data_IF_829277291926
#
_entry.id   IF_829277291926
#
_cell.length_a   1.000
_cell.length_b   1.000
_cell.length_c   1.000
_cell.angle_alpha   90.00
_cell.angle_beta   90.00
_cell.angle_gamma   90.00
#
_symmetry.space_group_name_H-M   'P 1'
#
loop_
_entity.id
_entity.type
_entity.pdbx_description
1 polymer ?
#
# COMPACT_ATOMS: atom_id res chain seq x y z
N UNK A 1 -35.33 0.34 -8.23
CA UNK A 1 -34.03 0.48 -6.89
C UNK A 1 -34.13 0.51 -6.01
N UNK A 2 -33.02 0.35 -5.21
CA UNK A 2 -33.17 -0.33 -3.98
C UNK A 2 -33.64 1.00 -3.24
N UNK A 3 -34.39 0.64 -1.99
CA UNK A 3 -34.56 1.47 -0.85
C UNK A 3 -33.49 1.41 0.16
N UNK A 4 -32.23 2.93 0.25
CA UNK A 4 -31.49 2.96 0.58
C UNK A 4 -31.79 2.84 2.61
N UNK A 5 -32.99 3.70 3.42
CA UNK A 5 -33.48 3.29 3.99
C UNK A 5 -33.57 1.99 5.00
N UNK A 6 -34.29 1.00 3.91
CA UNK A 6 -34.17 -0.49 4.03
C UNK A 6 -32.92 -1.21 3.95
N UNK A 7 -32.10 -0.65 3.10
CA UNK A 7 -30.28 -1.36 3.26
C UNK A 7 -29.84 -0.84 4.29
N UNK A 8 -30.17 0.10 5.07
CA UNK A 8 -29.42 0.42 6.18
C UNK A 8 -29.64 0.05 7.41
N UNK A 9 -31.23 -0.38 7.18
CA UNK A 9 -31.85 -1.39 8.59
C UNK A 9 -31.27 -2.89 8.38
N UNK A 10 -31.22 -3.42 7.25
CA UNK A 10 -30.53 -4.28 7.02
C UNK A 10 -29.07 -4.55 7.76
N UNK A 11 -28.05 -3.61 7.38
CA UNK A 11 -26.65 -3.32 7.52
C UNK A 11 -26.58 -3.51 9.07
N UNK A 12 -27.23 -2.87 10.00
CA UNK A 12 -27.56 -2.38 11.02
C UNK A 12 -27.54 -3.87 11.72
N UNK A 13 -28.68 -4.31 11.32
CA UNK A 13 -28.73 -5.38 11.66
C UNK A 13 -28.00 -6.60 11.53
N UNK A 14 -26.82 -6.65 10.48
CA UNK A 14 -25.85 -7.35 10.27
C UNK A 14 -25.27 -7.21 10.98
N UNK A 15 -24.57 -6.13 11.15
CA UNK A 15 -23.64 -6.01 12.03
C UNK A 15 -23.81 -6.08 13.32
N UNK A 16 -25.01 -5.78 13.98
CA UNK A 16 -25.36 -5.57 15.20
C UNK A 16 -25.83 -7.32 15.97
N UNK A 17 -25.93 -8.65 14.78
CA UNK A 17 -26.26 -9.50 14.99
C UNK A 17 -27.79 -9.53 15.59
N UNK A 18 -28.41 -8.86 16.26
CA UNK A 18 -29.63 -9.08 16.73
C UNK A 18 -30.40 -7.90 16.41
N UNK A 19 -31.95 -8.33 16.12
CA UNK A 19 -32.56 -6.86 16.35
C UNK A 19 -33.40 -5.70 17.38
N UNK A 20 -32.97 -6.24 17.99
CA UNK A 20 -33.33 -5.67 19.28
C UNK A 20 -32.26 -4.65 19.64
N UNK A 21 -31.01 -5.31 19.67
CA UNK A 21 -29.50 -3.89 19.69
C UNK A 21 -29.47 -2.86 18.56
N UNK A 22 -29.98 -3.36 17.20
CA UNK A 22 -30.27 -2.35 15.98
C UNK A 22 -30.91 -1.46 15.86
N UNK A 23 -32.16 -2.25 16.69
CA UNK A 23 -33.33 -1.03 17.17
C UNK A 23 -33.17 -0.16 17.53
N UNK A 24 -32.36 -0.50 18.97
CA UNK A 24 -32.00 0.43 19.86
C UNK A 24 -30.90 1.91 19.13
N UNK A 25 -30.26 1.04 18.14
CA UNK A 25 -28.89 2.10 18.12
C UNK A 25 -29.65 2.91 16.59
N UNK A 26 -30.78 2.42 15.90
CA UNK A 26 -31.92 2.92 14.89
C UNK A 26 -32.85 3.95 15.45
N UNK A 27 -33.04 3.73 16.85
CA UNK A 27 -33.72 4.59 17.92
C UNK A 27 -35.48 4.04 17.35
N UNK A 28 -35.82 3.24 16.86
CA UNK A 28 -36.86 2.34 16.40
C UNK A 28 -37.78 1.10 17.16
N UNK A 29 -38.99 0.88 17.29
CA UNK A 29 -39.16 -0.06 17.56
C UNK A 29 -39.03 -1.76 17.04
N UNK A 30 -38.71 -2.69 17.70
CA UNK A 30 -38.28 -3.84 16.91
C UNK A 30 -38.83 -4.41 16.63
N UNK A 31 -40.17 -4.50 16.37
CA UNK A 31 -41.36 -5.02 15.56
C UNK A 31 -41.39 -3.88 14.64
N UNK A 32 -41.66 -2.27 13.84
CA UNK A 32 -41.44 -1.72 13.10
C UNK A 32 -39.91 -2.26 12.49
N UNK A 33 -38.70 -2.63 13.20
CA UNK A 33 -37.35 -2.87 12.13
C UNK A 33 -37.57 -4.44 11.47
N UNK A 34 -38.05 -5.59 12.20
CA UNK A 34 -38.16 -6.64 11.79
C UNK A 34 -38.93 -6.53 10.57
N UNK A 35 -40.43 -5.77 10.73
CA UNK A 35 -41.49 -5.68 9.51
C UNK A 35 -40.61 -4.76 8.06
N UNK A 36 -40.00 -3.83 8.67
CA UNK A 36 -39.38 -3.13 7.35
C UNK A 36 -38.45 -4.16 6.64
N UNK A 37 -37.88 -4.70 7.44
CA UNK A 37 -36.90 -5.83 6.81
C UNK A 37 -37.64 -7.03 5.76
N UNK A 38 -38.73 -7.66 6.28
CA UNK A 38 -38.74 -8.58 5.74
C UNK A 38 -39.73 -8.06 4.36
N UNK A 39 -40.26 -6.54 4.31
CA UNK A 39 -40.98 -5.94 3.39
C UNK A 39 -39.59 -5.73 2.19
N UNK A 40 -38.06 -5.51 3.08
CA UNK A 40 -37.04 -5.50 2.32
C UNK A 40 -36.64 -6.97 1.50
N UNK A 41 -36.51 -7.75 2.25
CA UNK A 41 -37.15 -9.01 1.54
C UNK A 41 -37.22 -9.48 0.75
N UNK A 42 -39.11 -9.16 0.91
CA UNK A 42 -40.31 -9.46 0.24
C UNK A 42 -39.83 -8.56 -1.63
N UNK A 43 -39.41 -7.77 -1.46
CA UNK A 43 -38.88 -6.72 -2.65
C UNK A 43 -38.26 -6.67 -3.14
N UNK A 44 -37.03 -7.64 -2.84
CA UNK A 44 -35.82 -7.99 -3.43
C UNK A 44 -36.18 -9.69 -3.78
N UNK A 45 -37.54 -10.20 -3.25
CA UNK A 45 -37.51 -11.50 -3.90
C UNK A 45 -36.69 -12.40 -3.02
N UNK A 46 -35.71 -12.43 -2.09
CA UNK A 46 -34.79 -13.20 -1.37
C UNK A 46 -34.71 -13.10 -0.03
N UNK A 47 -34.63 -14.23 0.18
CA UNK A 47 -34.24 -13.76 2.16
C UNK A 47 -32.89 -13.83 2.57
N UNK A 48 -32.56 -12.81 3.23
CA UNK A 48 -31.72 -11.96 3.68
C UNK A 48 -30.71 -12.68 4.77
N UNK A 49 -31.88 -13.10 5.78
CA UNK A 49 -31.57 -13.55 6.93
C UNK A 49 -32.37 -15.05 7.18
N UNK A 50 -31.85 -16.01 8.02
CA UNK A 50 -32.43 -16.83 8.78
C UNK A 50 -32.55 -17.53 10.04
N UNK A 51 -33.37 -18.12 10.33
CA UNK A 51 -33.59 -17.98 12.01
C UNK A 51 -32.58 -19.77 12.45
N UNK A 52 -32.14 -19.55 12.75
CA UNK A 52 -31.19 -20.81 13.77
C UNK A 52 -31.52 -20.90 14.85
N UNK A 53 -32.70 -21.41 15.46
CA UNK A 53 -33.08 -21.19 16.69
C UNK A 53 -33.59 -19.84 17.21
N UNK A 54 -32.84 -19.44 18.55
CA UNK A 54 -33.01 -17.96 19.13
C UNK A 54 -31.92 -17.14 18.03
N UNK A 55 -31.24 -17.56 17.54
CA UNK A 55 -30.68 -16.51 16.69
C UNK A 55 -30.76 -16.45 15.25
N UNK A 56 -30.44 -14.86 15.05
CA UNK A 56 -30.79 -14.25 13.29
C UNK A 56 -29.73 -14.15 12.71
N UNK A 57 -29.31 -15.23 11.71
CA UNK A 57 -27.64 -15.64 10.99
C UNK A 57 -27.87 -15.26 9.17
N UNK A 58 -27.30 -14.34 8.26
CA UNK A 58 -27.35 -14.00 7.08
C UNK A 58 -27.43 -15.26 6.10
N UNK A 59 -28.10 -15.07 5.50
CA UNK A 59 -27.93 -16.40 3.92
C UNK A 59 -26.89 -16.04 3.49
N UNK A 60 -26.36 -17.11 2.25
CA UNK A 60 -25.33 -16.55 1.22
C UNK A 60 -25.47 -15.24 0.65
N UNK A 61 -26.90 -15.35 -0.13
CA UNK A 61 -27.42 -13.94 -0.61
C UNK A 61 -27.26 -12.66 0.31
N UNK A 62 -27.58 -13.12 1.68
CA UNK A 62 -27.59 -11.75 2.71
C UNK A 62 -25.83 -11.47 2.51
N UNK A 63 -25.04 -12.49 3.02
CA UNK A 63 -23.81 -12.19 3.12
C UNK A 63 -23.17 -10.86 2.05
N UNK A 64 -23.75 -11.45 -0.21
CA UNK A 64 -23.18 -10.65 -0.29
C UNK A 64 -23.81 -9.32 -0.49
N UNK A 65 -25.31 -9.20 0.10
CA UNK A 65 -25.50 -7.86 0.01
C UNK A 65 -25.02 -7.52 1.08
N UNK A 66 -24.59 -8.04 2.19
CA UNK A 66 -23.90 -6.81 3.11
C UNK A 66 -22.66 -6.52 2.66
N UNK A 67 -21.99 -7.34 1.87
CA UNK A 67 -20.82 -6.64 0.76
C UNK A 67 -21.14 -5.11 0.22
N UNK A 68 -21.85 -5.52 -0.83
CA UNK A 68 -22.95 -4.65 -0.69
C UNK A 68 -22.92 -3.25 -0.21
N UNK A 69 -23.42 -3.46 0.56
CA UNK A 69 -24.31 -2.63 1.62
C UNK A 69 -22.69 -2.06 2.54
N UNK A 70 -21.80 -2.26 2.78
CA UNK A 70 -19.92 -2.26 3.37
C UNK A 70 -19.80 -0.77 2.01
N UNK A 71 -19.68 -1.60 1.32
CA UNK A 71 -19.07 -0.55 0.11
C UNK A 71 -20.02 0.74 0.15
N UNK A 72 -21.55 1.05 -0.45
CA UNK A 72 -22.34 1.69 -0.14
C UNK A 72 -22.27 2.50 0.87
N UNK A 73 -22.13 2.81 2.25
CA UNK A 73 -21.79 3.17 3.17
C UNK A 73 -20.96 3.85 3.49
N UNK A 74 -19.73 3.11 2.74
CA UNK A 74 -19.06 3.38 3.16
C UNK A 74 -18.27 4.66 2.61
N UNK A 75 -18.94 4.58 1.10
CA UNK A 75 -18.94 6.05 0.38
C UNK A 75 -19.75 6.96 0.82
N UNK A 76 -20.87 6.90 1.32
CA UNK A 76 -21.85 7.90 1.47
C UNK A 76 -21.15 8.30 2.12
N UNK A 77 -20.40 7.98 3.74
CA UNK A 77 -19.33 8.39 4.63
C UNK A 77 -17.81 9.33 4.18
N UNK A 78 -17.84 9.00 3.23
CA UNK A 78 -16.35 9.59 2.57
C UNK A 78 -17.23 10.71 1.61
N UNK A 79 -18.62 10.69 1.73
CA UNK A 79 -19.20 11.72 0.93
C UNK A 79 -19.24 13.29 1.72
N UNK A 80 -20.14 12.79 2.90
CA UNK A 80 -20.27 13.47 4.20
C UNK A 80 -18.76 14.16 4.76
N UNK A 81 -17.97 13.19 5.04
CA UNK A 81 -16.83 13.58 5.48
C UNK A 81 -16.10 14.88 4.40
N UNK A 82 -15.60 14.57 3.14
CA UNK A 82 -15.89 15.43 1.96
C UNK A 82 -16.46 16.77 2.04
N UNK A 83 -17.83 16.60 2.27
CA UNK A 83 -18.84 17.75 2.45
C UNK A 83 -18.37 18.38 3.88
N UNK A 84 -18.19 17.74 4.75
CA UNK A 84 -17.78 18.43 6.09
C UNK A 84 -16.66 19.37 5.92
N UNK A 85 -15.58 18.32 5.73
CA UNK A 85 -13.88 19.43 5.34
C UNK A 85 -13.92 20.33 4.36
N UNK A 86 -15.20 20.42 3.31
CA UNK A 86 -15.45 21.71 2.47
C UNK A 86 -15.83 22.72 3.64
N UNK A 87 -16.45 22.28 4.63
CA UNK A 87 -17.24 23.52 5.43
C UNK A 87 -16.04 24.06 6.42
N UNK A 88 -15.45 23.10 7.35
CA UNK A 88 -13.87 23.61 7.32
C UNK A 88 -12.85 23.78 6.87
N UNK A 89 -12.46 24.72 6.34
CA UNK A 89 -11.43 25.50 5.35
C UNK A 89 -10.41 24.57 5.07
N UNK A 90 -10.22 23.64 3.84
CA UNK A 90 -9.32 23.40 3.21
C UNK A 90 -8.47 22.57 4.09
N UNK A 91 -9.01 21.40 4.20
CA UNK A 91 -8.30 20.35 4.96
C UNK A 91 -8.93 18.74 4.32
N UNK A 92 -8.16 17.81 4.06
CA UNK A 92 -8.29 16.66 3.27
C UNK A 92 -7.25 15.63 4.03
N UNK A 93 -8.11 14.58 3.86
CA UNK A 93 -6.86 13.33 4.43
C UNK A 93 -6.71 12.41 3.01
N UNK A 94 -4.92 12.30 3.32
CA UNK A 94 -4.57 11.84 2.41
C UNK A 94 -4.03 10.29 3.36
N UNK A 95 -5.01 9.11 2.56
CA UNK A 95 -4.46 8.05 3.16
C UNK A 95 -3.90 7.13 2.00
N UNK A 96 -2.70 6.74 2.43
CA UNK A 96 -1.70 6.22 1.55
C UNK A 96 -1.35 4.89 1.95
N UNK A 97 -1.13 3.34 1.41
CA UNK A 97 -0.61 2.15 1.72
C UNK A 97 0.79 2.50 1.17
N UNK A 98 1.82 1.66 1.52
CA UNK A 98 2.81 1.82 1.79
C UNK A 98 3.45 0.26 1.64
N UNK A 99 3.35 -0.56 0.25
CA UNK A 99 4.33 -1.71 0.48
C UNK A 99 5.58 -2.19 1.07
N UNK A 100 5.58 -3.12 2.29
CA UNK A 100 6.51 -3.22 3.29
C UNK A 100 8.19 -3.26 2.36
N UNK A 101 8.76 -3.65 1.35
CA UNK A 101 9.41 -3.34 0.35
C UNK A 101 9.84 -2.10 0.03
N UNK A 102 8.85 -0.85 -0.12
CA UNK A 102 9.38 0.31 -0.74
C UNK A 102 10.39 1.25 0.83
N UNK A 103 11.36 1.25 -0.10
CA UNK A 103 12.24 1.81 0.96
C UNK A 103 11.42 3.53 1.56
N UNK A 104 11.73 3.69 3.02
CA UNK A 104 10.98 4.71 3.64
C UNK A 104 11.77 5.93 3.02
N UNK A 105 12.92 6.39 2.97
CA UNK A 105 13.32 7.26 2.19
C UNK A 105 12.48 7.46 0.32
N UNK A 106 12.29 6.68 -0.13
CA UNK A 106 12.05 6.72 -1.46
C UNK A 106 10.22 7.34 -1.40
N UNK A 107 9.59 6.47 -0.25
CA UNK A 107 8.06 6.95 0.06
C UNK A 107 8.26 8.63 0.59
N UNK A 108 8.99 8.42 1.55
CA UNK A 108 9.43 9.98 2.10
C UNK A 108 9.66 11.23 1.24
N UNK A 109 10.09 10.81 0.02
CA UNK A 109 10.22 11.88 -0.88
C UNK A 109 9.24 11.67 -1.91
N UNK A 110 8.76 10.83 -2.19
CA UNK A 110 7.30 10.95 -3.31
C UNK A 110 6.03 11.67 -2.87
N UNK A 111 5.79 11.13 -1.13
CA UNK A 111 4.90 11.76 -0.46
C UNK A 111 4.78 12.73 -0.09
N UNK A 112 6.10 13.65 0.18
CA UNK A 112 6.58 15.10 0.94
C UNK A 112 5.52 16.29 -0.07
N UNK A 113 6.06 15.98 -1.47
CA UNK A 113 5.07 17.18 -1.89
C UNK A 113 3.64 17.24 -1.82
N UNK A 114 3.24 16.17 -1.48
CA UNK A 114 1.63 16.40 -0.97
C UNK A 114 1.36 16.93 0.14
N UNK A 115 2.33 16.95 0.95
CA UNK A 115 2.04 18.09 2.17
C UNK A 115 2.42 19.46 1.74
N UNK A 116 3.11 19.63 0.91
CA UNK A 116 3.03 21.48 0.23
C UNK A 116 1.98 21.86 -0.46
N UNK A 117 1.22 21.19 -0.69
CA UNK A 117 0.03 21.24 -1.41
C UNK A 117 -0.65 22.75 -0.39
N UNK A 118 -1.54 23.86 -1.22
CA UNK A 118 -2.57 24.72 -0.53
C UNK A 118 -3.36 24.44 0.43
N UNK A 119 -3.82 23.07 0.05
CA UNK A 119 -4.86 22.66 0.82
C UNK A 119 -4.21 21.94 2.07
N UNK A 120 -4.75 22.04 3.13
CA UNK A 120 -3.92 21.38 4.62
C UNK A 120 -4.19 19.59 4.44
N UNK A 121 -3.01 19.04 4.25
CA UNK A 121 -3.56 17.74 3.84
C UNK A 121 -3.08 16.91 5.01
N UNK A 122 -3.74 16.04 5.58
CA UNK A 122 -3.89 14.98 7.01
C UNK A 122 -3.12 13.74 5.99
N UNK A 123 -1.89 13.73 5.89
CA UNK A 123 -1.34 12.40 5.70
C UNK A 123 -1.33 10.96 6.39
N UNK A 124 -1.88 9.90 6.11
CA UNK A 124 -1.86 9.06 6.79
C UNK A 124 -1.53 8.28 6.05
N UNK A 125 -0.61 7.07 6.56
CA UNK A 125 0.74 6.14 5.81
C UNK A 125 0.31 4.86 6.87
N UNK A 126 -0.02 3.49 5.77
CA UNK A 126 -0.25 2.57 6.67
C UNK A 126 1.14 1.90 5.98
N UNK A 127 1.63 0.99 6.38
CA UNK A 127 2.72 -0.44 6.08
C UNK A 127 2.11 -1.79 6.48
N UNK A 128 2.29 -2.44 5.31
CA UNK A 128 1.88 -3.77 4.91
C UNK A 128 1.95 -4.32 3.74
N UNK A 129 1.81 -5.65 3.84
CA UNK A 129 2.31 -6.33 2.70
C UNK A 129 1.24 -6.06 1.37
N UNK A 130 1.75 -5.73 -0.09
CA UNK A 130 0.87 -5.13 -1.38
C UNK A 130 -0.33 -5.79 -1.61
N UNK A 131 -1.08 -7.04 -1.42
CA UNK A 131 -2.38 -7.92 -1.32
C UNK A 131 -3.07 -7.36 -0.38
N UNK A 132 -2.69 -6.82 0.99
CA UNK A 132 -3.57 -6.53 2.23
C UNK A 132 -3.74 -5.24 1.75
N UNK A 133 -2.91 -4.20 1.45
CA UNK A 133 -3.08 -2.82 0.73
C UNK A 133 -3.74 -2.53 -0.49
N UNK A 134 -4.28 -3.66 -1.35
CA UNK A 134 -4.65 -3.58 -2.63
C UNK A 134 -6.54 -3.75 -1.97
N UNK A 135 -6.23 -4.85 -0.95
CA UNK A 135 -7.71 -5.14 -0.85
C UNK A 135 -8.33 -3.82 0.29
N UNK A 136 -7.45 -2.89 0.94
CA UNK A 136 -7.80 -2.05 1.71
C UNK A 136 -8.07 -1.12 0.35
N UNK A 137 -7.50 -0.57 -0.69
CA UNK A 137 -7.74 0.17 -1.71
C UNK A 137 -9.06 0.08 -2.32
N UNK A 138 -9.29 -1.43 -2.56
CA UNK A 138 -10.60 -1.88 -3.18
C UNK A 138 -11.57 -1.50 -2.51
N UNK A 139 -11.77 -1.38 -1.08
CA UNK A 139 -12.92 -1.44 -0.80
C UNK A 139 -12.77 0.52 0.09
N UNK A 140 -11.95 0.79 -0.82
CA UNK A 140 -11.79 2.56 -0.29
C UNK A 140 -11.00 3.15 0.99
N UNK A 141 -10.73 2.30 1.97
CA UNK A 141 -9.87 2.55 2.99
C UNK A 141 -8.71 3.27 2.67
N UNK A 142 -7.76 3.27 1.68
CA UNK A 142 -6.86 4.37 1.21
C UNK A 142 -6.91 4.46 -0.37
N UNK A 143 -6.50 5.68 -0.28
CA UNK A 143 -6.53 6.96 -1.83
C UNK A 143 -5.76 6.26 -2.75
N UNK A 144 -4.48 5.85 -2.15
CA UNK A 144 -3.60 5.62 -2.71
C UNK A 144 -2.56 3.76 -2.54
N UNK A 145 -2.13 3.63 -3.15
CA UNK A 145 -0.65 2.42 -2.73
C UNK A 145 0.36 2.52 -3.75
N UNK A 146 1.50 2.94 -2.43
CA UNK A 146 2.53 2.99 -3.53
C UNK A 146 3.44 1.50 -3.48
N UNK A 147 4.01 1.08 -4.05
CA UNK A 147 4.56 -0.23 -4.49
C UNK A 147 5.92 -0.34 -5.53
N UNK A 148 6.93 -1.42 -5.51
CA UNK A 148 7.79 -1.82 -6.35
C UNK A 148 7.28 -2.47 -7.20
N UNK A 149 6.04 -3.17 -7.90
CA UNK A 149 5.63 -3.65 -8.92
C UNK A 149 4.43 -2.99 -9.36
N UNK A 150 3.60 -3.15 -10.63
CA UNK A 150 2.22 -2.49 -10.82
C UNK A 150 1.44 -3.89 -10.18
N UNK A 151 0.16 -3.54 -10.16
CA UNK A 151 -0.51 -4.90 -9.91
C UNK A 151 -1.03 -5.92 -10.82
N UNK A 152 -0.45 -7.09 -9.85
CA UNK A 152 -0.64 -8.34 -9.87
C UNK A 152 -1.73 -8.43 -10.98
N UNK A 153 -1.92 -9.09 -12.29
CA UNK A 153 -3.01 -9.55 -13.43
C UNK A 153 -4.09 -10.99 -12.54
N UNK A 154 -5.16 -10.75 -12.80
CA UNK A 154 -5.98 -11.48 -12.14
C UNK A 154 -6.53 -11.73 -10.84
N UNK A 155 -6.26 -10.34 -9.59
CA UNK A 155 -6.70 -9.54 -8.99
C UNK A 155 -8.30 -9.14 -9.17
N UNK A 156 -9.27 -9.55 -8.29
CA UNK A 156 -10.37 -9.44 -8.26
C UNK A 156 -10.68 -7.25 -8.20
N UNK A 157 -9.72 -6.93 -7.91
CA UNK A 157 -9.32 -5.24 -7.56
C UNK A 157 -9.49 -4.80 -8.94
N UNK A 158 -10.46 -3.76 -8.74
CA UNK A 158 -9.97 -3.07 -10.09
C UNK A 158 -9.24 -1.97 -9.55
N UNK A 159 -8.00 -1.84 -10.06
CA UNK A 159 -6.54 -0.95 -9.67
C UNK A 159 -5.98 -0.37 -11.02
N UNK A 160 -6.07 0.69 -10.91
CA UNK A 160 -4.76 1.05 -12.15
C UNK A 160 -3.58 1.29 -11.87
N UNK A 161 -2.55 0.98 -12.12
CA UNK A 161 -1.34 1.07 -11.77
C UNK A 161 -0.50 2.37 -12.86
N UNK A 162 0.15 3.13 -12.35
CA UNK A 162 0.37 4.72 -12.82
C UNK A 162 2.55 4.13 -12.26
N UNK A 163 3.25 4.15 -13.40
CA UNK A 163 4.54 4.57 -13.04
C UNK A 163 5.00 5.85 -12.71
N UNK A 164 5.84 5.84 -11.43
CA UNK A 164 5.79 6.98 -10.54
C UNK A 164 7.41 7.28 -10.88
N UNK A 165 8.46 6.55 -11.83
CA UNK A 165 10.00 6.21 -12.14
C UNK A 165 10.72 4.91 -11.72
N UNK A 166 11.77 5.30 -12.08
CA UNK A 166 13.02 4.11 -12.00
C UNK A 166 14.38 4.24 -11.77
N UNK A 167 14.78 3.30 -11.11
CA UNK A 167 16.85 3.90 -10.82
C UNK A 167 17.15 2.49 -10.81
N UNK A 168 18.36 3.00 -11.16
CA UNK A 168 19.50 1.56 -10.73
C UNK A 168 19.80 1.67 -9.29
N UNK A 169 20.49 0.02 -9.05
CA UNK A 169 20.70 -0.21 -7.50
C UNK A 169 22.17 0.24 -7.12
N UNK A 170 22.30 0.41 -5.93
CA UNK A 170 23.38 0.61 -5.11
C UNK A 170 23.98 -0.12 -4.30
N UNK A 171 25.16 -0.44 -4.16
CA UNK A 171 25.75 -1.40 -3.30
C UNK A 171 26.38 -0.59 -1.88
N UNK A 172 25.97 -0.93 -1.15
CA UNK A 172 26.68 -0.11 0.47
C UNK A 172 26.95 -1.00 1.60
N UNK A 173 28.51 -0.33 2.07
CA UNK A 173 29.08 -1.54 2.68
C UNK A 173 29.85 -0.40 4.30
N UNK A 174 29.79 -0.86 5.44
CA UNK A 174 30.43 -0.05 6.29
C UNK A 174 32.04 0.49 6.03
N UNK A 175 32.72 1.05 5.76
CA UNK A 175 33.80 1.55 5.94
C UNK A 175 35.46 0.54 6.27
N UNK A 176 35.04 0.10 7.01
CA UNK A 176 36.11 -1.40 7.51
C UNK A 176 35.71 -2.83 6.36
N UNK A 177 34.10 -2.48 6.45
CA UNK A 177 33.94 -4.14 5.47
C UNK A 177 34.85 -3.72 3.71
N UNK A 178 34.29 -2.51 3.52
CA UNK A 178 34.65 -2.23 2.03
C UNK A 178 36.43 -1.97 2.00
N UNK A 179 36.83 -2.16 3.10
CA UNK A 179 38.57 -1.99 2.98
C UNK A 179 39.26 -3.55 3.09
N UNK A 180 38.38 -4.11 3.04
CA UNK A 180 38.63 -5.63 3.28
C UNK A 180 38.05 -6.61 1.75
N UNK A 181 37.18 -5.54 0.88
CA UNK A 181 36.85 -6.29 -0.19
C UNK A 181 38.09 -6.05 -1.60
N UNK A 182 38.13 -7.38 -2.55
CA UNK A 182 39.32 -6.86 -3.03
C UNK A 182 38.37 -7.28 -4.44
N UNK A 183 39.24 -6.37 -5.42
CA UNK A 183 39.13 -5.90 -6.37
C UNK A 183 37.74 -5.06 -6.95
N UNK A 184 37.70 -4.82 -8.29
CA UNK A 184 36.29 -3.61 -8.42
C UNK A 184 34.87 -4.07 -8.40
N UNK A 185 34.37 -3.20 -8.09
CA UNK A 185 32.81 -3.52 -8.42
C UNK A 185 32.34 -3.89 -9.96
N UNK A 186 31.70 -4.97 -9.90
CA UNK A 186 30.91 -6.13 -9.16
C UNK A 186 31.83 -6.94 -8.89
N UNK A 187 32.95 -7.34 -9.21
CA UNK A 187 33.67 -8.51 -8.55
C UNK A 187 34.32 -8.53 -7.24
N UNK A 188 34.31 -7.50 -6.13
CA UNK A 188 34.27 -7.09 -5.00
C UNK A 188 33.33 -8.30 -4.29
N UNK A 189 32.23 -8.45 -4.88
CA UNK A 189 31.33 -9.13 -4.37
C UNK A 189 31.31 -10.65 -3.92
N UNK A 190 32.26 -10.84 -5.08
CA UNK A 190 32.62 -12.14 -4.91
C UNK A 190 32.94 -13.15 -3.18
N UNK A 191 32.22 -13.59 -2.98
CA UNK A 191 32.74 -14.44 -1.38
C UNK A 191 32.21 -13.60 -0.36
N UNK A 192 31.69 -12.03 -0.60
CA UNK A 192 31.93 -11.42 0.56
C UNK A 192 30.27 -11.63 1.14
N UNK A 193 30.24 -11.03 2.16
CA UNK A 193 28.75 -11.16 3.06
C UNK A 193 28.01 -10.46 2.46
N UNK A 194 26.69 -11.03 2.04
CA UNK A 194 25.63 -10.21 1.45
C UNK A 194 24.11 -10.10 2.06
N UNK A 195 23.74 -9.20 2.43
CA UNK A 195 22.18 -9.22 2.94
C UNK A 195 21.74 -9.05 1.25
N UNK A 196 20.30 -9.33 1.27
CA UNK A 196 19.46 -9.55 0.31
C UNK A 196 18.07 -8.73 0.84
N UNK A 197 17.32 -8.54 -0.48
CA UNK A 197 15.70 -8.64 0.26
C UNK A 197 15.12 -9.80 0.04
N UNK A 198 13.94 -10.12 0.91
CA UNK A 198 12.78 -10.72 1.12
C UNK A 198 12.41 -11.44 -0.43
N UNK A 199 11.53 -12.73 -0.17
CA UNK A 199 10.77 -13.27 -1.25
C UNK A 199 9.61 -12.37 -2.39
N UNK A 200 9.32 -11.09 -1.00
CA UNK A 200 8.25 -10.61 -1.76
C UNK A 200 8.77 -8.93 -2.23
N UNK A 201 9.92 -8.66 -2.43
CA UNK A 201 10.54 -7.50 -3.19
C UNK A 201 11.06 -8.30 -4.57
N UNK A 202 10.57 -7.31 -5.67
CA UNK A 202 10.90 -7.16 -6.90
C UNK A 202 12.00 -7.40 -7.49
N UNK A 203 13.06 -6.59 -6.59
CA UNK A 203 14.45 -6.86 -7.10
C UNK A 203 14.93 -7.89 -6.44
N UNK A 204 14.29 -8.84 -5.56
CA UNK A 204 15.08 -10.06 -5.42
C UNK A 204 15.82 -11.21 -6.68
N UNK A 205 14.58 -11.05 -7.30
CA UNK A 205 14.96 -12.00 -8.28
C UNK A 205 16.25 -11.91 -9.56
N UNK A 206 16.20 -10.29 -10.01
CA UNK A 206 16.76 -9.80 -10.62
C UNK A 206 17.77 -9.49 -10.01
N UNK A 207 18.00 -9.55 -8.73
CA UNK A 207 19.22 -9.25 -8.36
C UNK A 207 20.40 -10.45 -8.52
N UNK A 208 19.88 -11.56 -7.75
CA UNK A 208 19.94 -12.94 -7.93
C UNK A 208 20.77 -13.74 -9.37
N UNK A 209 19.73 -13.34 -10.42
CA UNK A 209 20.18 -13.35 -11.91
C UNK A 209 21.27 -11.92 -12.32
N UNK A 210 21.71 -11.07 -12.12
CA UNK A 210 22.56 -10.32 -12.40
C UNK A 210 23.55 -10.57 -11.70
N UNK A 211 23.76 -11.34 -10.15
CA UNK A 211 24.69 -11.68 -9.43
C UNK A 211 25.47 -12.90 -10.62
N UNK A 212 24.92 -13.89 -10.95
CA UNK A 212 25.30 -15.16 -11.60
C UNK A 212 25.79 -14.56 -13.15
N UNK A 213 24.83 -13.70 -13.83
CA UNK A 213 25.30 -12.91 -14.92
C UNK A 213 26.94 -12.64 -15.08
N UNK A 214 26.75 -11.68 -13.42
CA UNK A 214 28.48 -11.17 -13.11
C UNK A 214 29.62 -12.30 -12.75
N UNK A 215 29.39 -13.28 -12.39
CA UNK A 215 30.00 -14.39 -11.98
C UNK A 215 30.72 -14.09 -10.43
N UNK A 216 29.68 -13.09 -9.65
CA UNK A 216 29.57 -13.00 -8.44
C UNK A 216 28.80 -14.01 -7.20
N UNK A 217 29.72 -14.58 -6.58
CA UNK A 217 28.99 -15.41 -5.60
C UNK A 217 29.30 -15.10 -4.44
N UNK A 218 28.68 -14.13 -3.80
CA UNK A 218 28.64 -13.48 -2.32
C UNK A 218 28.01 -14.61 -1.61
N UNK A 219 28.66 -14.60 -0.42
CA UNK A 219 27.85 -15.32 0.64
C UNK A 219 26.79 -14.56 1.80
N UNK A 220 25.28 -15.16 0.75
CA UNK A 220 23.71 -15.08 1.40
C UNK A 220 24.16 -15.01 3.20
N UNK A 221 23.94 -13.83 4.10
CA UNK A 221 24.01 -13.90 5.39
C UNK A 221 22.84 -13.66 5.88
N UNK A 222 21.79 -12.81 5.17
CA UNK A 222 20.21 -12.39 5.88
C UNK A 222 19.68 -11.78 4.17
N UNK A 223 18.43 -12.01 5.19
CA UNK A 223 17.55 -12.06 4.11
C UNK A 223 15.83 -11.15 4.94
N UNK A 224 15.50 -10.03 3.86
CA UNK A 224 14.99 -9.05 4.86
C UNK A 224 13.31 -8.54 4.09
N UNK A 225 12.47 -8.66 4.50
CA UNK A 225 11.26 -8.44 3.99
C UNK A 225 11.35 -6.19 4.39
N UNK A 226 11.75 -6.19 5.10
CA UNK A 226 11.97 -4.60 5.58
C UNK A 226 13.31 -4.51 5.33
N UNK A 227 13.17 -3.62 4.35
CA UNK A 227 14.41 -2.92 3.54
C UNK A 227 15.40 -1.48 4.92
N UNK A 228 14.94 -1.32 6.05
CA UNK A 228 14.98 -0.81 6.81
C UNK A 228 15.90 -1.21 7.54
N UNK A 229 15.33 -2.73 8.19
CA UNK A 229 16.10 -3.66 8.99
C UNK A 229 17.08 -4.18 8.11
N UNK A 230 17.34 -4.46 6.99
CA UNK A 230 18.82 -4.77 6.16
C UNK A 230 19.41 -3.74 6.66
N UNK A 231 18.78 -2.58 6.25
CA UNK A 231 20.03 -1.79 6.25
C UNK A 231 20.79 -1.34 7.74
N UNK A 232 20.16 -1.41 8.62
CA UNK A 232 19.87 -1.54 9.94
C UNK A 232 21.53 -2.62 10.28
N UNK A 233 21.16 -3.82 9.87
CA UNK A 233 21.96 -4.81 10.14
C UNK A 233 23.69 -4.49 8.87
N UNK A 234 23.55 -3.62 7.73
CA UNK A 234 24.48 -3.47 7.13
C UNK A 234 25.04 -2.26 7.84
N UNK A 235 24.25 -1.70 8.52
CA UNK A 235 25.34 -0.44 9.58
C UNK A 235 26.16 -1.11 10.70
N UNK A 236 25.72 -2.10 11.16
CA UNK A 236 25.97 -3.35 11.66
C UNK A 236 27.52 -3.81 11.58
N UNK A 237 27.41 -4.02 10.28
CA UNK A 237 28.66 -4.89 9.38
C UNK A 237 28.79 -6.02 9.41
N UNK A 238 27.54 -6.79 9.16
CA UNK A 238 26.80 -7.81 9.19
C UNK A 238 27.08 -7.83 7.45
N UNK A 239 26.86 -7.36 6.29
CA UNK A 239 27.38 -7.31 5.09
C UNK A 239 27.15 -6.30 4.36
N UNK A 240 27.08 -6.78 3.29
CA UNK A 240 26.95 -5.55 1.81
C UNK A 240 25.23 -5.42 1.66
N UNK A 241 24.62 -4.37 1.14
CA UNK A 241 23.15 -4.37 1.11
C UNK A 241 23.13 -3.68 -0.48
N UNK A 242 21.87 -4.16 -1.37
CA UNK A 242 21.81 -3.06 -2.52
C UNK A 242 20.98 -1.95 -1.27
N UNK A 243 20.35 -1.15 -2.50
CA UNK A 243 19.31 -0.06 -2.39
C UNK A 243 19.23 0.85 -3.27
N UNK A 244 18.19 1.30 -3.66
CA UNK A 244 17.61 2.26 -5.23
C UNK A 244 19.00 3.63 -4.80
N UNK A 245 19.52 3.44 -6.09
CA UNK A 245 20.79 4.62 -6.29
C UNK A 245 19.89 5.92 -6.07
N UNK A 246 18.84 6.06 -6.08
CA UNK A 246 18.06 7.51 -5.95
C UNK A 246 18.19 7.75 -4.74
N UNK A 247 18.38 7.01 -3.61
CA UNK A 247 18.44 7.15 -2.00
C UNK A 247 19.81 7.15 -2.01
N UNK A 248 20.62 6.98 -2.66
CA UNK A 248 21.79 6.60 -1.97
C UNK A 248 22.71 7.71 -1.14
N UNK A 249 22.95 8.35 -1.35
CA UNK A 249 22.92 10.19 -0.68
C UNK A 249 23.05 9.89 0.58
N UNK A 250 21.05 9.69 0.99
CA UNK A 250 21.04 9.63 1.87
C UNK A 250 20.68 8.59 2.71
N UNK A 251 21.70 7.26 2.46
CA UNK A 251 21.88 5.80 2.60
C UNK A 251 23.01 6.42 3.21
N UNK A 252 24.12 6.89 2.36
CA UNK A 252 25.22 7.18 3.25
C UNK A 252 24.96 7.75 4.02
N UNK A 253 24.48 9.07 4.05
CA UNK A 253 24.55 9.82 5.49
C UNK A 253 24.03 9.44 6.62
N UNK A 254 22.61 8.70 6.82
CA UNK A 254 22.02 8.09 7.61
C UNK A 254 22.46 6.84 8.45
N UNK A 255 23.26 6.03 7.71
CA UNK A 255 23.83 5.10 7.99
C UNK A 255 24.96 4.77 7.97
N UNK A 256 25.75 6.21 7.88
CA UNK A 256 27.26 6.24 7.79
C UNK A 256 28.27 4.84 7.00
N UNK A 257 27.74 4.33 6.00
CA UNK A 257 27.86 3.79 5.11
C UNK A 257 28.49 4.25 4.10
N UNK A 258 29.74 3.77 2.95
CA UNK A 258 30.56 4.12 2.35
C UNK A 258 29.54 3.03 0.82
N UNK A 259 29.28 3.81 -0.51
CA UNK A 259 28.84 2.89 -1.76
C UNK A 259 30.40 2.56 -2.38
N UNK A 260 29.80 0.81 -2.28
CA UNK A 260 30.72 0.24 -3.67
C UNK A 260 30.62 0.21 -4.86
N UNK A 261 29.46 0.60 -5.40
CA UNK A 261 29.16 0.69 -6.77
C UNK A 261 28.16 0.69 -6.76
N UNK A 262 27.41 0.96 -7.85
CA UNK A 262 26.22 1.46 -8.87
C UNK A 262 25.72 0.10 -9.94
N UNK A 263 24.78 0.47 -10.17
CA UNK A 263 24.61 -0.49 -11.56
C UNK A 263 23.40 -0.33 -12.19
N UNK A 264 22.88 0.17 -13.66
CA UNK A 264 21.93 0.64 -14.41
C UNK A 264 21.55 -1.33 -14.70
N UNK A 265 22.21 -2.28 -14.48
CA UNK A 265 22.01 -3.38 -15.14
C UNK A 265 20.08 -3.66 -14.39
N UNK A 266 20.64 -3.25 -13.27
CA UNK A 266 19.51 -3.84 -12.10
C UNK A 266 18.77 -2.25 -11.77
N UNK A 267 17.31 -2.35 -12.25
CA UNK A 267 16.78 -1.39 -11.84
C UNK A 267 15.08 -1.52 -10.73
N UNK A 268 15.21 -0.82 -9.61
CA UNK A 268 13.69 -0.34 -8.96
C UNK A 268 13.26 0.14 -9.75
N UNK A 269 11.61 -0.16 -10.11
CA UNK A 269 10.47 0.62 -10.67
C UNK A 269 9.67 1.29 -9.04
N UNK A 270 8.68 2.07 -8.96
CA UNK A 270 8.05 2.65 -8.07
C UNK A 270 6.54 2.82 -8.68
N UNK A 271 5.71 2.47 -8.58
CA UNK A 271 4.24 2.68 -9.15
C UNK A 271 3.11 3.30 -7.47
N UNK A 272 2.45 4.08 -8.61
CA UNK A 272 1.54 4.05 -7.41
C UNK A 272 0.37 3.30 -8.56
N UNK A 273 -0.69 2.79 -6.94
CA UNK A 273 -1.78 1.96 -7.37
C UNK A 273 -3.19 2.89 -6.89
N UNK A 274 -4.04 3.18 -7.68
CA UNK A 274 -5.72 3.91 -7.53
C UNK A 274 -6.42 3.12 -8.16
N UNK A 275 -7.47 3.24 -7.79
CA UNK A 275 -8.74 2.70 -7.97
C UNK A 275 -9.32 3.55 -9.15
N UNK A 276 -8.16 4.97 -9.32
CA UNK A 276 -9.16 5.50 -10.91
C UNK A 276 -7.64 5.75 -11.53
N UNK A 277 -8.62 5.40 -13.20
CA UNK A 277 -8.11 5.25 -14.40
C UNK A 277 -7.09 6.61 -14.68
N UNK A 278 -7.76 7.66 -14.24
CA UNK A 278 -7.16 9.27 -14.10
C UNK A 278 -7.18 9.54 -13.05
N UNK A 279 -5.99 9.80 -12.48
CA UNK A 279 -5.62 10.74 -11.08
C UNK A 279 -6.46 11.62 -10.74
N UNK A 280 -7.22 12.22 -10.16
CA UNK A 280 -8.19 13.18 -9.85
C UNK A 280 -7.89 13.67 -8.79
N UNK A 281 -7.16 12.72 -7.80
CA UNK A 281 -7.46 13.30 -6.64
C UNK A 281 -6.16 14.33 -5.85
N UNK A 282 -6.00 15.73 -5.84
CA UNK A 282 -4.83 16.44 -5.80
C UNK A 282 -3.53 16.13 -5.03
N UNK A 283 -3.48 14.83 -4.15
CA UNK A 283 -2.28 14.65 -3.44
C UNK A 283 -2.14 13.39 -4.12
N UNK A 284 -2.29 12.46 -4.89
CA UNK A 284 -2.01 11.58 -6.11
C UNK A 284 -1.45 12.20 -6.91
N UNK A 285 -2.07 13.41 -7.84
CA UNK A 285 -1.28 14.28 -8.86
C UNK A 285 0.12 14.53 -8.71
N UNK A 286 0.15 15.27 -7.19
CA UNK A 286 1.10 15.93 -6.50
C UNK A 286 2.09 15.11 -6.55
N UNK A 287 2.34 13.60 -5.94
CA UNK A 287 3.43 12.76 -6.11
C UNK A 287 3.78 12.24 -7.24
N UNK A 288 2.66 12.32 -8.45
CA UNK A 288 3.07 11.45 -9.75
C UNK A 288 4.02 12.79 -10.46
N UNK A 289 3.55 14.09 -10.24
CA UNK A 289 4.14 14.98 -10.83
C UNK A 289 5.33 15.04 -10.56
N UNK A 290 5.60 15.43 -8.87
CA UNK A 290 7.53 15.09 -7.91
C UNK A 290 8.33 14.26 -8.53
N UNK A 291 7.07 13.20 -8.94
CA UNK A 291 8.34 11.41 -9.43
C UNK A 291 8.74 11.67 -10.46
N UNK A 292 7.96 12.52 -11.43
CA UNK A 292 8.51 12.57 -13.15
C UNK A 292 9.35 14.32 -12.77
N UNK A 293 9.28 14.50 -12.25
CA UNK A 293 9.92 15.94 -12.44
C UNK A 293 10.98 16.18 -11.48
N UNK A 294 11.02 15.37 -10.93
CA UNK A 294 12.60 15.23 -9.08
C UNK A 294 13.69 14.17 -9.42
N UNK A 295 12.50 12.82 -8.75
CA UNK A 295 13.78 12.22 -8.20
C UNK A 295 14.22 11.09 -8.96
N UNK A 296 13.51 10.90 -10.45
CA UNK A 296 13.52 10.10 -11.55
C UNK A 296 13.88 10.92 -12.66
N UNK A 297 13.70 12.07 -12.33
CA UNK A 297 14.12 12.79 -13.98
C UNK A 297 15.36 13.18 -14.19
N UNK A 298 16.05 12.92 -13.59
CA UNK A 298 17.63 13.42 -13.51
C UNK A 298 18.29 12.31 -14.78
N UNK A 299 17.88 11.41 -14.71
CA UNK A 299 18.78 10.10 -14.85
C UNK A 299 18.34 10.13 -16.48
N UNK A 300 17.64 10.29 -17.48
CA UNK A 300 17.62 10.66 -18.87
C UNK A 300 18.27 11.49 -19.50
N UNK A 301 19.71 11.79 -19.49
CA UNK A 301 20.34 12.77 -20.02
C UNK A 301 21.77 12.10 -20.37
#
# INVERSE_FOLDING_TARGET
MINFKHLHYFFTVAKTGAVNRAAEKLHLAPQTLSGQLTQFEERLGVALFRRTGRRLELTDTGRLVLSYAEEIFQVSTELEETLRNRRDERSFQFRVGIADVVPKSIAHQLLAPALALPDQVHLVCREDRLDRLLAELAIHRLDMVLADRPMPPGMDVKGYSHPLGECGVAFFATADLAARLTGDFPHCLDGAPLLIPGEDSALRAPLMRWLERKGARPRIVGEFDDSALMKAFGKAGAGIFPAPAASGQEVETQYGVVRLGETRDLRERFFAISVERQISHPAVRAVSEAARSGMFGREGG
#
